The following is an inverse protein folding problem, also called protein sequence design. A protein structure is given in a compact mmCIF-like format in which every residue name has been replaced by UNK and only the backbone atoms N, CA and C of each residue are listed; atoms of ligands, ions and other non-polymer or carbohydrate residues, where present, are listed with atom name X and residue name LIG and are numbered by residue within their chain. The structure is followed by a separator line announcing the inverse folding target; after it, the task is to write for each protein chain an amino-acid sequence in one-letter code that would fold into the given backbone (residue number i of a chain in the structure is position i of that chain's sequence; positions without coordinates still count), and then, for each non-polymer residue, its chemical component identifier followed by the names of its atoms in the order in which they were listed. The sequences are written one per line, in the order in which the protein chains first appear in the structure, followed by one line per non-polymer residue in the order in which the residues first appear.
data_IF_984678380377
#
_entry.id   IF_984678380377
#
_cell.length_a   1.000
_cell.length_b   1.000
_cell.length_c   1.000
_cell.angle_alpha   90.00
_cell.angle_beta   90.00
_cell.angle_gamma   90.00
#
_symmetry.space_group_name_H-M   'P 1'
#
loop_
_entity.id
_entity.type
_entity.pdbx_description
1 polymer ?
#
# COMPACT_ATOMS: atom_id res chain seq x y z
N UNK A 1 2.80 -31.14 -17.25
CA UNK A 1 2.69 -30.17 -17.75
C UNK A 1 2.61 -29.05 -16.56
N UNK A 2 1.09 -28.90 -16.30
CA UNK A 2 1.33 -27.66 -15.56
C UNK A 2 2.20 -27.64 -13.78
N UNK A 3 2.57 -28.19 -13.36
CA UNK A 3 3.63 -28.42 -12.43
C UNK A 3 5.22 -28.32 -13.14
N UNK A 4 5.22 -28.36 -14.17
CA UNK A 4 6.40 -28.02 -14.96
C UNK A 4 6.58 -26.48 -15.14
N UNK A 5 5.43 -25.92 -15.77
CA UNK A 5 4.81 -24.54 -16.12
C UNK A 5 5.34 -23.43 -15.01
N UNK A 6 4.37 -23.94 -14.04
CA UNK A 6 4.26 -23.51 -12.39
C UNK A 6 5.93 -23.36 -11.50
N UNK A 7 5.96 -24.81 -11.84
CA UNK A 7 7.84 -24.26 -11.59
C UNK A 7 8.38 -23.46 -12.24
N UNK A 8 8.47 -23.18 -13.67
CA UNK A 8 9.27 -22.15 -14.03
C UNK A 8 8.86 -21.00 -14.01
N UNK A 9 7.25 -20.67 -13.86
CA UNK A 9 7.31 -19.05 -13.61
C UNK A 9 8.01 -18.83 -12.11
N UNK A 10 7.43 -19.87 -11.21
CA UNK A 10 7.81 -19.44 -10.19
C UNK A 10 9.53 -19.06 -10.41
N UNK A 11 10.30 -19.78 -10.85
CA UNK A 11 11.89 -20.05 -10.78
C UNK A 11 12.16 -18.67 -11.68
N UNK A 12 11.64 -18.06 -12.53
CA UNK A 12 12.16 -17.05 -13.60
C UNK A 12 11.69 -15.73 -12.58
N UNK A 13 10.31 -15.74 -11.78
CA UNK A 13 9.63 -14.62 -11.26
C UNK A 13 10.54 -14.31 -9.94
N UNK A 14 11.39 -15.22 -8.80
CA UNK A 14 11.64 -15.19 -7.94
C UNK A 14 13.17 -15.27 -7.69
N UNK A 15 13.58 -14.64 -6.93
CA UNK A 15 15.07 -15.66 -6.68
C UNK A 15 15.12 -16.17 -5.75
N UNK A 16 15.91 -17.56 -5.43
CA UNK A 16 15.91 -18.47 -4.35
C UNK A 16 15.86 -17.65 -2.88
N UNK A 17 16.59 -16.77 -2.75
CA UNK A 17 16.34 -15.42 -1.69
C UNK A 17 15.46 -15.06 -1.32
N UNK A 18 14.79 -14.53 -2.36
CA UNK A 18 13.49 -14.14 -2.03
C UNK A 18 12.28 -14.88 -1.70
N UNK A 19 12.24 -15.97 -2.28
CA UNK A 19 11.43 -17.37 -1.92
C UNK A 19 11.26 -17.85 -0.56
N UNK A 20 12.60 -17.91 0.05
CA UNK A 20 12.73 -18.38 1.53
C UNK A 20 12.14 -17.00 2.10
N UNK A 21 12.57 -15.69 2.23
CA UNK A 21 12.33 -14.23 2.73
C UNK A 21 10.90 -14.77 2.86
N UNK A 22 10.50 -14.60 1.92
CA UNK A 22 8.61 -14.78 1.29
C UNK A 22 8.27 -15.94 2.59
N UNK A 23 8.95 -17.15 2.52
CA UNK A 23 8.20 -18.48 3.40
C UNK A 23 8.60 -17.80 5.04
N UNK A 24 9.21 -17.35 5.14
CA UNK A 24 9.83 -17.34 6.28
C UNK A 24 9.19 -16.24 7.28
N UNK A 25 8.97 -14.50 5.90
CA UNK A 25 8.23 -13.96 6.79
C UNK A 25 6.39 -14.53 6.77
N UNK A 26 5.46 -15.50 5.99
CA UNK A 26 4.40 -15.81 6.25
C UNK A 26 4.34 -16.74 7.31
N UNK A 27 5.41 -17.67 7.93
CA UNK A 27 6.10 -18.17 8.76
C UNK A 27 6.08 -17.56 10.28
N UNK A 28 6.90 -16.17 10.11
CA UNK A 28 6.83 -15.28 11.52
C UNK A 28 5.08 -14.73 11.98
N UNK A 29 4.71 -14.12 10.66
CA UNK A 29 3.28 -13.52 11.04
C UNK A 29 2.67 -14.77 11.39
N UNK A 30 2.27 -15.90 10.86
CA UNK A 30 1.48 -16.53 11.01
C UNK A 30 1.60 -17.63 13.07
N UNK A 31 3.14 -17.25 13.13
CA UNK A 31 3.80 -17.83 14.69
C UNK A 31 3.01 -16.38 15.35
N UNK A 32 3.07 -14.85 14.86
CA UNK A 32 2.53 -14.08 16.06
C UNK A 32 1.69 -13.80 15.90
N UNK A 33 0.62 -14.43 15.13
CA UNK A 33 -0.97 -13.71 14.67
C UNK A 33 -1.71 -15.26 15.09
N UNK A 34 -1.36 -16.32 14.90
CA UNK A 34 -2.51 -17.38 14.16
C UNK A 34 -2.33 -18.28 16.05
N UNK A 35 -1.10 -18.33 16.45
CA UNK A 35 -0.77 -19.25 17.25
C UNK A 35 -1.26 -18.52 18.82
N UNK A 36 -0.77 -17.74 19.01
CA UNK A 36 -1.66 -17.22 20.44
C UNK A 36 -2.85 -17.47 20.33
N UNK A 37 -3.92 -16.79 18.95
CA UNK A 37 -5.10 -16.63 19.23
C UNK A 37 -5.63 -18.22 19.46
N UNK A 38 -5.36 -18.83 18.42
CA UNK A 38 -5.49 -20.37 19.17
C UNK A 38 -5.23 -21.35 20.33
N UNK A 39 -3.93 -20.67 20.88
CA UNK A 39 -3.29 -21.31 22.05
C UNK A 39 -4.10 -20.17 23.44
N UNK A 40 -4.84 -19.21 23.28
CA UNK A 40 -5.08 -18.26 24.72
C UNK A 40 -6.47 -18.68 25.03
N UNK A 41 -7.17 -19.55 23.97
CA UNK A 41 -8.41 -19.94 24.00
C UNK A 41 -9.15 -18.84 23.48
N UNK A 42 -10.20 -19.06 22.55
CA UNK A 42 -10.71 -17.93 21.88
C UNK A 42 -11.40 -16.79 22.72
N UNK A 43 -10.93 -15.81 23.18
CA UNK A 43 -11.17 -14.59 24.20
C UNK A 43 -10.92 -13.83 23.73
N UNK A 44 -11.34 -13.11 22.66
CA UNK A 44 -11.73 -11.86 21.57
C UNK A 44 -10.65 -10.68 22.16
N UNK A 45 -9.41 -10.68 22.17
CA UNK A 45 -9.15 -9.41 22.72
C UNK A 45 -9.75 -7.87 21.91
N UNK A 46 -9.99 -8.12 21.02
CA UNK A 46 -10.68 -7.45 19.63
C UNK A 46 -12.40 -7.45 19.48
N UNK A 47 -13.31 -6.60 19.64
CA UNK A 47 -14.02 -7.12 19.86
C UNK A 47 -14.92 -7.23 17.88
N UNK A 48 -15.44 -8.21 17.62
CA UNK A 48 -15.89 -8.63 16.24
C UNK A 48 -16.25 -7.23 15.30
N UNK A 49 -16.63 -6.34 15.22
CA UNK A 49 -16.52 -5.16 14.73
C UNK A 49 -15.67 -4.62 14.23
N UNK A 50 -14.03 -4.46 15.06
CA UNK A 50 -12.86 -3.66 14.31
C UNK A 50 -12.50 -4.88 13.62
N UNK A 51 -12.48 -6.20 13.83
CA UNK A 51 -12.20 -7.11 12.40
C UNK A 51 -12.49 -6.98 11.38
N UNK A 52 -13.93 -6.80 11.44
CA UNK A 52 -14.79 -6.21 10.14
C UNK A 52 -14.47 -4.89 9.57
N UNK A 53 -14.34 -3.80 10.44
CA UNK A 53 -13.50 -2.38 9.60
C UNK A 53 -11.87 -2.83 9.25
N UNK A 54 -11.24 -3.67 9.86
CA UNK A 54 -10.06 -3.61 9.56
C UNK A 54 -9.92 -4.42 8.27
N UNK A 55 -10.77 -5.65 8.40
CA UNK A 55 -10.57 -6.85 6.97
C UNK A 55 -11.43 -5.62 5.61
N UNK A 56 -12.20 -4.58 5.81
CA UNK A 56 -12.26 -3.93 5.11
C UNK A 56 -11.64 -3.09 4.22
N UNK A 57 -11.25 -2.29 5.38
CA UNK A 57 -10.37 -1.13 4.91
C UNK A 57 -8.90 -1.81 4.38
N UNK A 58 -8.67 -3.47 4.64
CA UNK A 58 -7.16 -3.93 4.07
C UNK A 58 -7.85 -4.33 2.59
N UNK A 59 -8.67 -4.83 2.50
CA UNK A 59 -9.70 -5.59 1.17
C UNK A 59 -9.91 -4.08 0.07
N UNK A 60 -10.01 -3.19 0.91
CA UNK A 60 -10.27 -1.80 0.03
C UNK A 60 -8.54 -1.35 -0.68
N UNK A 61 -7.86 -1.15 0.48
CA UNK A 61 -6.62 -0.38 -0.24
C UNK A 61 -6.10 -2.10 -1.12
N UNK A 62 -5.42 -2.88 -0.20
CA UNK A 62 -5.42 -3.79 -1.60
C UNK A 62 -6.25 -4.19 -3.01
N UNK A 63 -7.86 -4.09 -3.15
CA UNK A 63 -8.22 -4.44 -4.09
C UNK A 63 -7.64 -2.80 -5.34
N UNK A 64 -7.93 -1.51 -4.45
CA UNK A 64 -6.80 -0.52 -4.91
C UNK A 64 -5.92 -0.61 -5.73
N UNK A 65 -4.96 -1.05 -5.23
CA UNK A 65 -3.86 -1.41 -5.49
C UNK A 65 -3.51 -2.39 -6.15
N UNK A 66 -3.91 -2.29 -7.86
CA UNK A 66 -4.39 -3.28 -8.71
C UNK A 66 -2.76 -3.79 -9.42
N UNK A 67 -2.22 -4.17 -8.63
CA UNK A 67 -0.92 -5.73 -8.33
C UNK A 67 -1.22 -6.56 -10.30
N UNK A 68 -0.48 -6.43 -11.32
CA UNK A 68 -0.53 -7.63 -12.07
C UNK A 68 0.88 -8.13 -12.55
N UNK A 69 1.17 -9.33 -12.33
CA UNK A 69 2.87 -10.07 -12.04
C UNK A 69 3.39 -10.51 -13.77
N UNK A 70 2.00 -10.01 -14.73
CA UNK A 70 2.78 -10.56 -15.75
C UNK A 70 3.56 -9.66 -16.22
N UNK A 71 5.21 -10.33 -16.20
CA UNK A 71 6.25 -10.05 -16.18
C UNK A 71 6.58 -9.90 -18.57
N UNK A 72 7.06 -8.52 -18.81
CA UNK A 72 7.68 -8.52 -20.10
C UNK A 72 8.02 -9.26 -20.76
N UNK A 73 9.06 -10.29 -20.17
CA UNK A 73 9.44 -11.68 -20.47
C UNK A 73 8.22 -12.81 -20.16
N UNK A 74 7.51 -12.94 -19.87
CA UNK A 74 6.15 -13.19 -19.89
C UNK A 74 5.62 -13.57 -20.84
N UNK A 75 5.40 -11.94 -21.51
CA UNK A 75 4.24 -11.55 -22.70
C UNK A 75 5.31 -12.39 -24.05
N UNK A 76 6.72 -12.09 -23.99
CA UNK A 76 7.57 -12.56 -25.01
C UNK A 76 7.83 -13.98 -25.01
N UNK A 77 8.09 -14.73 -23.96
CA UNK A 77 8.51 -15.92 -24.02
C UNK A 77 6.69 -16.93 -23.79
N UNK A 78 6.25 -16.90 -22.97
CA UNK A 78 5.39 -17.40 -22.39
C UNK A 78 3.88 -17.08 -23.38
N UNK A 79 3.56 -16.62 -23.36
CA UNK A 79 2.37 -15.86 -24.38
C UNK A 79 3.15 -16.13 -25.92
N UNK A 80 3.70 -16.58 -26.43
CA UNK A 80 4.41 -17.14 -27.64
C UNK A 80 4.78 -18.61 -27.86
N UNK A 81 4.71 -19.14 -26.60
CA UNK A 81 5.06 -20.63 -26.53
C UNK A 81 3.11 -21.01 -26.89
N UNK A 82 3.20 -22.21 -27.63
CA UNK A 82 2.34 -23.12 -28.05
C UNK A 82 1.51 -23.95 -26.80
N UNK A 83 1.17 -23.17 -25.88
CA UNK A 83 0.53 -23.74 -25.11
C UNK A 83 -0.50 -23.15 -24.63
N UNK A 84 -2.03 -24.48 -24.32
CA UNK A 84 -3.05 -23.66 -23.90
C UNK A 84 -3.26 -22.73 -22.93
N UNK A 85 -4.11 -21.62 -23.28
CA UNK A 85 -4.26 -20.14 -22.79
C UNK A 85 -5.10 -20.49 -21.67
N UNK A 86 -5.88 -22.06 -21.12
CA UNK A 86 -6.37 -22.19 -19.67
C UNK A 86 -5.39 -22.72 -18.70
N UNK A 87 -4.56 -23.39 -19.28
CA UNK A 87 -3.25 -23.81 -18.54
C UNK A 87 -2.60 -22.53 -18.14
N UNK A 88 -1.80 -21.79 -19.58
CA UNK A 88 -1.18 -20.78 -18.71
C UNK A 88 -1.76 -19.94 -17.85
N UNK A 89 -3.45 -19.59 -17.91
CA UNK A 89 -3.70 -19.26 -17.02
C UNK A 89 -3.71 -19.39 -15.70
N UNK A 90 -4.26 -20.51 -15.37
CA UNK A 90 -4.14 -21.18 -13.87
C UNK A 90 -2.87 -21.79 -13.26
N UNK A 91 -1.45 -21.68 -14.24
CA UNK A 91 -0.44 -21.27 -13.65
C UNK A 91 0.28 -20.14 -13.05
N UNK A 92 0.05 -18.58 -14.21
CA UNK A 92 0.10 -17.94 -13.76
C UNK A 92 -0.86 -17.23 -12.52
N UNK A 93 -1.69 -17.22 -12.35
CA UNK A 93 -2.53 -17.25 -11.41
C UNK A 93 -2.29 -18.18 -9.92
N UNK A 94 -1.44 -19.34 -10.01
CA UNK A 94 -1.09 -20.02 -9.14
C UNK A 94 0.22 -18.89 -8.12
N UNK A 95 1.10 -18.71 -9.43
CA UNK A 95 2.38 -17.72 -9.17
C UNK A 95 1.89 -17.30 -8.39
N UNK A 96 1.08 -15.96 -8.84
CA UNK A 96 0.70 -14.87 -8.06
C UNK A 96 -0.24 -15.48 -6.68
N UNK A 97 -0.55 -16.04 -6.74
CA UNK A 97 -0.89 -16.72 -5.19
C UNK A 97 -0.34 -17.04 -4.25
N UNK A 98 1.11 -17.44 -4.73
CA UNK A 98 2.48 -17.55 -3.72
C UNK A 98 2.46 -16.43 -3.46
N UNK A 99 2.29 -15.07 -3.91
CA UNK A 99 2.90 -13.68 -4.24
C UNK A 99 2.13 -13.50 -2.78
N UNK A 100 0.61 -13.41 -3.02
CA UNK A 100 -0.33 -13.16 -2.16
C UNK A 100 -0.30 -13.93 -0.84
N UNK A 101 0.37 -15.12 -0.51
CA UNK A 101 -0.25 -16.02 0.41
C UNK A 101 0.58 -14.90 1.78
N UNK A 102 1.49 -14.03 1.50
CA UNK A 102 1.98 -13.16 2.61
C UNK A 102 0.09 -12.49 3.00
N UNK A 103 -0.44 -11.51 1.66
CA UNK A 103 -1.87 -10.83 2.39
C UNK A 103 -2.80 -11.54 2.79
N UNK A 104 -2.96 -13.08 2.47
CA UNK A 104 -4.11 -13.81 3.07
C UNK A 104 -3.47 -14.58 4.40
N UNK A 105 -2.24 -14.56 4.72
CA UNK A 105 -1.51 -14.90 5.94
C UNK A 105 -1.98 -13.54 6.89
N UNK A 106 -1.56 -12.59 6.38
CA UNK A 106 -1.56 -10.95 7.28
C UNK A 106 -3.13 -10.77 7.34
N UNK A 107 -4.10 -10.99 6.45
CA UNK A 107 -5.47 -10.74 6.55
C UNK A 107 -5.99 -11.76 7.92
N UNK A 108 -5.70 -13.09 7.81
CA UNK A 108 -5.99 -14.38 8.94
C UNK A 108 -5.73 -13.19 10.12
N UNK A 109 -4.37 -12.98 10.35
CA UNK A 109 -3.70 -12.44 11.61
C UNK A 109 -4.54 -11.58 12.44
N UNK A 110 -5.52 -10.88 11.42
CA UNK A 110 -6.90 -9.72 12.15
C UNK A 110 -7.94 -10.64 12.22
N UNK A 111 -7.88 -11.60 12.30
CA UNK A 111 -9.83 -12.50 11.95
C UNK A 111 -9.95 -13.13 13.75
N UNK A 112 -10.17 -12.36 14.93
CA UNK A 112 -10.25 -12.73 16.31
C UNK A 112 -10.87 -13.79 16.37
N UNK A 113 -11.87 -14.44 15.65
CA UNK A 113 -13.23 -15.39 15.34
C UNK A 113 -12.79 -16.45 14.48
N UNK A 114 -13.49 -17.61 15.32
CA UNK A 114 -13.30 -18.74 14.44
C UNK A 114 -13.73 -18.87 13.23
N UNK A 115 -15.06 -17.81 13.35
CA UNK A 115 -15.64 -17.83 11.40
C UNK A 115 -14.60 -17.08 10.86
N UNK A 116 -14.56 -15.85 11.15
CA UNK A 116 -13.38 -14.92 10.44
C UNK A 116 -12.33 -15.96 9.99
N UNK A 117 -11.56 -16.73 10.60
CA UNK A 117 -10.10 -17.32 10.46
C UNK A 117 -10.83 -18.16 9.13
N UNK A 118 -11.59 -19.05 9.30
CA UNK A 118 -11.96 -19.81 8.18
C UNK A 118 -12.33 -18.92 6.74
N UNK A 119 -13.16 -17.46 6.91
CA UNK A 119 -13.11 -17.11 5.57
C UNK A 119 -12.34 -16.10 5.55
N UNK A 120 -11.49 -15.74 6.04
CA UNK A 120 -10.27 -14.63 5.78
C UNK A 120 -9.44 -15.48 4.41
N UNK A 121 -9.07 -16.54 4.40
CA UNK A 121 -8.33 -17.30 3.19
C UNK A 121 -8.73 -17.13 2.12
N UNK A 122 -10.59 -17.45 2.25
CA UNK A 122 -11.12 -17.28 1.12
C UNK A 122 -11.47 -15.14 0.29
N UNK A 123 -11.52 -14.62 1.50
CA UNK A 123 -11.37 -13.39 1.39
C UNK A 123 -9.84 -12.93 0.79
N UNK A 124 -8.53 -13.54 1.19
CA UNK A 124 -7.63 -13.50 0.29
C UNK A 124 -7.09 -13.55 -0.74
N UNK A 125 -7.92 -14.96 -1.28
CA UNK A 125 -8.01 -15.32 -2.51
C UNK A 125 -9.05 -14.61 -3.84
N UNK A 126 -10.29 -13.92 -2.88
CA UNK A 126 -11.05 -13.48 -3.73
C UNK A 126 -10.42 -11.89 -3.55
N UNK A 127 -9.91 -11.21 -3.31
CA UNK A 127 -9.01 -10.22 -3.08
C UNK A 127 -7.84 -10.20 -4.40
N UNK A 128 -7.09 -11.18 -4.36
CA UNK A 128 -6.31 -11.54 -5.65
C UNK A 128 -7.01 -11.19 -7.15
N UNK A 129 -8.37 -12.76 -6.91
CA UNK A 129 -8.92 -12.09 -8.06
C UNK A 129 -9.67 -10.88 -8.70
N UNK A 130 -10.37 -10.46 -7.38
CA UNK A 130 -10.89 -8.94 -8.01
C UNK A 130 -10.13 -8.43 -8.24
N UNK A 131 -8.43 -7.82 -7.88
CA UNK A 131 -7.41 -7.21 -8.09
C UNK A 131 -7.02 -7.89 -9.45
N UNK A 132 -6.81 -8.51 -9.93
CA UNK A 132 -6.27 -9.21 -11.41
C UNK A 132 -7.80 -8.95 -12.44
N UNK A 133 -8.79 -9.08 -12.06
CA UNK A 133 -9.98 -8.80 -12.85
C UNK A 133 -10.23 -7.02 -12.78
N UNK A 134 -10.29 -6.46 -12.24
CA UNK A 134 -10.29 -4.68 -12.11
C UNK A 134 -8.64 -4.24 -13.06
N UNK A 135 -7.94 -4.64 -13.26
CA UNK A 135 -6.64 -3.67 -14.45
C UNK A 135 -7.42 -3.26 -15.24
N UNK A 136 -8.06 -3.44 -16.03
CA UNK A 136 -8.13 -2.74 -17.25
C UNK A 136 -9.32 -2.08 -17.09
N UNK A 137 -10.13 -1.99 -16.47
CA UNK A 137 -11.39 -1.18 -15.54
C UNK A 137 -10.90 0.36 -15.69
N UNK A 138 -11.75 1.91 -16.21
CA UNK A 138 -11.61 2.80 -15.56
C UNK A 138 -11.49 3.03 -14.36
N UNK A 139 -10.65 3.94 -13.69
CA UNK A 139 -10.51 3.95 -12.58
C UNK A 139 -12.24 4.09 -11.83
N UNK A 140 -12.78 5.00 -12.33
CA UNK A 140 -14.06 5.77 -12.01
C UNK A 140 -14.92 4.15 -11.26
N UNK A 141 -14.88 2.97 -12.86
CA UNK A 141 -15.80 2.37 -12.28
C UNK A 141 -15.10 0.99 -11.19
N UNK A 142 -13.65 1.18 -11.26
CA UNK A 142 -13.03 0.06 -10.44
C UNK A 142 -13.16 1.12 -8.64
N UNK A 143 -13.33 1.98 -8.79
CA UNK A 143 -13.90 2.94 -7.37
C UNK A 143 -15.12 2.66 -7.18
N UNK A 144 -16.18 2.45 -7.75
CA UNK A 144 -17.40 2.10 -7.50
C UNK A 144 -17.23 0.75 -7.69
N UNK A 145 -16.79 0.08 -7.45
CA UNK A 145 -16.48 -1.69 -7.71
C UNK A 145 -15.89 -1.91 -6.41
N UNK A 146 -15.08 -1.31 -5.94
CA UNK A 146 -14.57 -1.45 -4.34
C UNK A 146 -15.15 -1.08 -3.87
N UNK A 147 -16.32 0.63 -3.81
CA UNK A 147 -16.86 0.96 -3.14
C UNK A 147 -18.53 0.11 -2.61
N UNK A 148 -18.88 -0.61 -3.59
CA UNK A 148 -19.79 -1.41 -3.48
C UNK A 148 -19.55 -2.59 -2.36
N UNK A 149 -18.07 -3.09 -2.67
CA UNK A 149 -17.52 -4.48 -2.14
C UNK A 149 -17.62 -4.02 -0.30
N UNK A 150 -17.03 -2.92 -0.35
CA UNK A 150 -16.20 -2.23 1.41
C UNK A 150 -17.84 -1.85 1.38
N UNK A 151 -18.93 -1.74 1.68
CA UNK A 151 -20.14 -1.43 2.06
C UNK A 151 -20.98 -2.96 1.85
N UNK A 152 -20.60 -4.11 1.24
CA UNK A 152 -21.49 -5.22 1.48
C UNK A 152 -19.96 -5.78 2.46
N UNK A 153 -19.23 -5.82 2.82
CA UNK A 153 -17.93 -6.23 3.36
C UNK A 153 -18.24 -5.53 4.95
N UNK A 154 -19.26 -4.04 4.53
CA UNK A 154 -19.12 -3.24 6.36
C UNK A 154 -21.13 -3.80 6.78
N UNK A 155 -21.93 -4.43 5.65
CA UNK A 155 -23.30 -4.65 6.06
C UNK A 155 -23.38 -5.17 7.45
N UNK A 156 -22.62 -6.39 7.84
CA UNK A 156 -23.41 -6.91 9.26
C UNK A 156 -23.18 -5.70 10.12
N UNK A 157 -22.82 -4.93 9.65
CA UNK A 157 -22.08 -3.69 10.81
C UNK A 157 -23.71 -3.42 11.35
N UNK A 158 -24.86 -3.01 10.57
CA UNK A 158 -26.30 -3.09 9.92
C UNK A 158 -26.90 -4.10 10.55
N UNK A 159 -26.66 -5.32 11.16
CA UNK A 159 -27.55 -6.87 11.26
C UNK A 159 -27.74 -7.31 10.15
N UNK A 160 -26.84 -7.27 9.15
CA UNK A 160 -27.01 -7.78 7.65
C UNK A 160 -26.39 -9.68 7.98
N UNK A 161 -26.98 -10.16 7.63
CA UNK A 161 -26.40 -11.91 7.50
C UNK A 161 -25.58 -12.16 6.65
N UNK A 162 -25.94 -11.82 5.54
CA UNK A 162 -25.96 -12.21 4.01
C UNK A 162 -24.48 -11.58 3.76
N UNK A 163 -23.34 -11.17 4.57
CA UNK A 163 -22.11 -11.02 4.03
C UNK A 163 -20.70 -11.42 4.46
N UNK A 164 -19.49 -11.92 3.50
CA UNK A 164 -18.38 -12.68 4.22
C UNK A 164 -18.38 -12.05 4.89
N UNK A 165 -17.87 -11.02 6.05
CA UNK A 165 -17.60 -10.57 7.47
C UNK A 165 -18.28 -10.86 8.10
N UNK A 166 -20.34 -11.51 7.97
CA UNK A 166 -21.00 -12.15 9.15
C UNK A 166 -20.74 -12.86 9.93
N UNK A 167 -19.51 -13.42 9.86
CA UNK A 167 -19.51 -14.76 10.52
C UNK A 167 -18.45 -14.22 11.88
N UNK A 168 -18.27 -12.96 11.61
CA UNK A 168 -17.91 -12.20 12.81
C UNK A 168 -18.37 -11.92 13.66
N UNK A 169 -19.90 -12.08 13.75
CA UNK A 169 -20.87 -12.63 14.54
C UNK A 169 -21.66 -13.40 14.98
N UNK A 170 -20.99 -14.57 13.98
CA UNK A 170 -21.52 -15.81 14.47
C UNK A 170 -22.17 -16.41 13.16
N UNK A 171 -22.83 -16.09 12.66
CA UNK A 171 -23.14 -16.24 11.39
C UNK A 171 -22.51 -17.22 9.84
N UNK A 172 -21.66 -17.91 10.44
CA UNK A 172 -20.86 -18.84 9.54
C UNK A 172 -21.42 -19.00 8.19
N UNK A 173 -22.53 -19.84 8.79
CA UNK A 173 -22.83 -20.46 7.00
C UNK A 173 -23.80 -19.36 6.73
N UNK A 174 -23.94 -18.69 6.66
CA UNK A 174 -24.86 -17.21 5.87
C UNK A 174 -23.58 -16.76 4.72
N UNK A 175 -22.24 -16.46 5.72
CA UNK A 175 -21.26 -15.99 5.61
C UNK A 175 -20.19 -16.83 4.43
N UNK A 176 -20.86 -18.09 4.67
CA UNK A 176 -19.57 -19.18 3.58
C UNK A 176 -20.45 -19.04 2.40
N UNK A 177 -22.02 -19.73 2.56
CA UNK A 177 -22.92 -19.60 1.30
C UNK A 177 -22.68 -18.33 0.27
N UNK A 178 -22.44 -17.56 0.73
CA UNK A 178 -22.12 -15.81 0.02
C UNK A 178 -20.48 -15.80 -0.30
N UNK A 179 -19.54 -16.14 0.36
CA UNK A 179 -18.15 -15.82 0.20
C UNK A 179 -17.74 -17.17 -0.78
N UNK A 180 -18.12 -18.44 -0.77
CA UNK A 180 -17.63 -19.48 -1.37
C UNK A 180 -17.63 -19.22 -2.56
N UNK A 181 -19.00 -18.91 -3.53
CA UNK A 181 -19.66 -18.51 -5.26
C UNK A 181 -18.69 -17.26 -5.48
N UNK A 182 -18.77 -16.09 -4.90
CA UNK A 182 -18.27 -15.13 -4.81
C UNK A 182 -16.75 -15.16 -5.43
N UNK A 183 -15.70 -15.74 -4.54
CA UNK A 183 -14.35 -16.16 -4.55
C UNK A 183 -14.24 -17.13 -5.83
N UNK A 184 -15.20 -18.30 -5.78
CA UNK A 184 -15.31 -19.19 -7.10
C UNK A 184 -15.37 -18.33 -8.43
N UNK A 185 -16.67 -17.62 -8.80
CA UNK A 185 -16.83 -16.79 -9.73
C UNK A 185 -15.91 -16.30 -10.13
N UNK A 186 -15.07 -15.36 -9.14
CA UNK A 186 -13.99 -14.50 -9.58
C UNK A 186 -12.84 -15.00 -10.09
N UNK A 187 -12.09 -15.95 -9.36
CA UNK A 187 -11.57 -16.88 -9.97
C UNK A 187 -11.34 -17.28 -11.20
N UNK A 188 -12.94 -17.88 -11.53
CA UNK A 188 -12.80 -18.35 -13.09
C UNK A 188 -12.43 -17.13 -14.10
N UNK A 189 -13.24 -16.01 -13.49
CA UNK A 189 -13.29 -14.95 -14.14
C UNK A 189 -11.56 -14.10 -14.65
N UNK A 190 -11.08 -14.63 -13.55
CA UNK A 190 -9.52 -13.95 -13.36
C UNK A 190 -8.74 -14.69 -13.76
N UNK A 191 -9.02 -16.18 -13.78
CA UNK A 191 -7.90 -17.11 -14.76
C UNK A 191 -8.44 -16.56 -16.10
N UNK A 192 -9.32 -17.12 -16.95
CA UNK A 192 -9.83 -16.44 -18.28
C UNK A 192 -9.26 -15.21 -18.61
N UNK A 193 -9.04 -14.44 -17.62
CA UNK A 193 -8.64 -13.01 -18.03
C UNK A 193 -7.01 -12.90 -18.17
N UNK A 194 -6.25 -13.46 -17.26
CA UNK A 194 -4.98 -13.82 -17.71
C UNK A 194 -4.48 -14.89 -18.91
N UNK A 195 -5.04 -15.94 -18.77
CA UNK A 195 -5.48 -16.76 -19.82
C UNK A 195 -5.18 -15.95 -21.22
N UNK A 196 -6.22 -14.87 -21.29
CA UNK A 196 -6.57 -14.65 -22.79
C UNK A 196 -6.08 -13.00 -23.16
N UNK A 197 -4.69 -12.40 -22.17
CA UNK A 197 -4.21 -11.26 -22.37
C UNK A 197 -4.06 -10.89 -23.93
N UNK A 198 -4.15 -9.62 -23.93
CA UNK A 198 -3.63 -9.71 -25.58
C UNK A 198 -2.54 -8.46 -25.30
N UNK A 199 -1.88 -8.60 -26.32
CA UNK A 199 -0.01 -8.08 -26.19
C UNK A 199 -0.52 -6.83 -26.85
N UNK A 200 -1.31 -6.44 -27.46
CA UNK A 200 -1.76 -5.55 -28.14
C UNK A 200 -1.86 -4.62 -27.81
N UNK A 201 -2.66 -4.50 -26.44
CA UNK A 201 -3.24 -3.41 -25.42
C UNK A 201 -1.91 -2.71 -24.38
N UNK A 202 -0.76 -3.34 -25.12
CA UNK A 202 -0.01 -2.58 -24.00
C UNK A 202 0.92 -1.48 -24.66
N UNK A 203 0.55 -1.01 -26.18
CA UNK A 203 0.77 -0.16 -26.53
C UNK A 203 0.16 1.44 -26.46
N UNK A 204 -1.04 1.25 -25.69
CA UNK A 204 -1.79 2.12 -25.22
C UNK A 204 -0.96 2.85 -24.24
N UNK A 205 -0.05 3.54 -24.40
CA UNK A 205 1.10 4.47 -23.97
C UNK A 205 0.05 5.85 -24.40
N UNK A 206 -1.12 6.38 -23.26
CA UNK A 206 -1.79 7.10 -23.62
C UNK A 206 -1.04 8.27 -23.54
N UNK A 207 -0.92 8.70 -24.42
CA UNK A 207 -0.18 10.10 -24.75
C UNK A 207 -1.21 11.53 -24.45
N UNK A 208 -2.02 11.42 -23.90
CA UNK A 208 -2.38 12.52 -23.01
C UNK A 208 -1.27 13.36 -22.77
N UNK A 209 -0.94 14.19 -23.99
CA UNK A 209 -0.12 15.62 -23.34
C UNK A 209 -1.16 16.17 -23.18
N UNK A 210 -1.39 16.39 -22.10
CA UNK A 210 -1.90 17.21 -21.14
C UNK A 210 -1.00 18.55 -21.40
N UNK A 211 -1.63 19.50 -21.99
CA UNK A 211 -1.10 20.73 -21.54
C UNK A 211 -1.17 20.94 -20.30
N UNK A 212 -0.05 21.83 -19.59
CA UNK A 212 0.25 21.74 -18.40
C UNK A 212 -1.45 23.00 -17.92
N UNK A 213 -2.22 22.97 -17.60
CA UNK A 213 -3.25 23.57 -17.56
C UNK A 213 -3.10 25.03 -16.56
N UNK A 214 -1.58 24.85 -15.89
CA UNK A 214 -1.79 25.96 -14.77
C UNK A 214 0.19 26.16 -14.67
N UNK A 215 0.96 27.24 -15.55
CA UNK A 215 2.22 27.24 -15.81
C UNK A 215 3.02 27.96 -14.74
N UNK A 216 3.45 27.05 -13.39
CA UNK A 216 4.58 27.85 -12.58
C UNK A 216 5.58 28.54 -12.70
N UNK A 217 5.59 30.07 -12.57
CA UNK A 217 7.07 30.59 -12.92
C UNK A 217 8.06 30.63 -11.73
N UNK A 218 9.21 30.31 -12.19
CA UNK A 218 10.01 30.07 -11.06
C UNK A 218 11.34 30.90 -11.07
N UNK A 219 10.74 32.27 -11.73
CA UNK A 219 12.39 33.18 -12.05
C UNK A 219 12.76 33.47 -10.92
N UNK A 220 11.93 34.31 -9.94
CA UNK A 220 12.54 34.60 -8.69
C UNK A 220 12.99 33.26 -7.73
N UNK A 221 12.96 32.43 -7.56
CA UNK A 221 13.04 31.48 -6.86
C UNK A 221 14.52 30.57 -6.88
N UNK A 222 14.75 30.34 -5.00
CA UNK A 222 16.10 30.14 -5.19
C UNK A 222 15.84 27.90 -5.03
N UNK A 223 16.75 27.34 -4.95
CA UNK A 223 16.47 26.02 -6.09
C UNK A 223 15.67 25.29 -4.63
N UNK A 224 15.76 25.58 -3.06
CA UNK A 224 15.50 25.03 -2.38
C UNK A 224 13.67 25.32 -2.30
N UNK A 225 13.60 26.38 -2.68
CA UNK A 225 12.04 27.27 -2.58
C UNK A 225 11.41 26.68 -4.25
N UNK A 226 12.29 26.23 -5.24
CA UNK A 226 11.68 26.13 -6.41
C UNK A 226 10.77 24.83 -6.19
N UNK A 227 11.88 23.67 -5.57
CA UNK A 227 11.46 22.38 -5.57
C UNK A 227 10.36 22.35 -4.68
N UNK A 228 9.84 22.96 -3.52
CA UNK A 228 8.77 23.49 -2.16
C UNK A 228 8.06 23.34 -2.95
N UNK A 229 7.68 24.52 -3.71
CA UNK A 229 6.41 25.16 -4.82
C UNK A 229 6.18 24.10 -5.15
N UNK A 230 7.08 23.51 -6.40
CA UNK A 230 6.34 22.74 -7.20
C UNK A 230 5.60 21.38 -6.66
N UNK A 231 6.50 20.92 -5.54
CA UNK A 231 5.77 19.64 -4.32
C UNK A 231 4.96 20.30 -4.05
N UNK A 232 4.88 21.61 -3.29
CA UNK A 232 3.35 22.06 -2.53
C UNK A 232 2.72 22.21 -3.50
N UNK A 233 2.70 22.70 -4.29
CA UNK A 233 1.65 23.11 -5.50
C UNK A 233 0.98 21.61 -6.75
N UNK A 234 1.66 20.80 -7.16
CA UNK A 234 1.12 19.66 -7.25
C UNK A 234 1.63 18.34 -6.51
N UNK A 235 0.68 17.56 -6.69
CA UNK A 235 0.52 16.21 -6.29
C UNK A 235 0.62 15.36 -7.22
N UNK A 236 1.02 14.66 -7.61
CA UNK A 236 1.39 13.44 -8.59
C UNK A 236 0.12 12.39 -8.10
N UNK A 237 -0.79 12.14 -8.39
CA UNK A 237 -1.24 10.47 -8.00
C UNK A 237 -0.66 9.63 -8.67
N UNK A 238 0.00 8.79 -8.55
CA UNK A 238 0.91 8.14 -9.41
C UNK A 238 -0.04 6.70 -8.99
N UNK A 239 -0.54 5.93 -9.86
CA UNK A 239 -1.06 4.17 -9.60
C UNK A 239 -0.09 3.78 -10.10
N UNK A 240 0.96 3.52 -10.01
CA UNK A 240 1.68 2.17 -10.14
C UNK A 240 0.67 1.12 -9.35
N UNK A 241 0.10 0.76 -9.86
CA UNK A 241 -1.07 -0.15 -8.98
C UNK A 241 -0.03 -1.42 -9.29
N UNK A 242 0.21 -1.98 -7.97
CA UNK A 242 1.28 -2.88 -7.82
C UNK A 242 2.13 -2.60 -6.84
N UNK A 243 1.92 -2.84 -5.29
CA UNK A 243 2.95 -2.42 -4.37
C UNK A 243 4.44 -3.40 -4.37
N UNK A 244 3.79 -4.12 -4.59
CA UNK A 244 4.92 -5.64 -4.40
C UNK A 244 4.77 -6.47 -5.91
N UNK A 245 4.57 -5.91 -6.65
CA UNK A 245 4.31 -6.74 -8.00
C UNK A 245 4.64 -5.49 -8.88
N UNK A 246 5.94 -5.33 -9.31
CA UNK A 246 6.61 -4.36 -10.56
C UNK A 246 6.42 -4.15 -11.52
N UNK A 247 5.03 -4.84 -11.88
CA UNK A 247 4.08 -5.16 -13.63
C UNK A 247 3.16 -3.92 -13.04
N UNK A 248 2.83 -2.80 -13.61
CA UNK A 248 1.41 -2.29 -13.35
C UNK A 248 1.64 -0.85 -13.98
N UNK A 249 0.02 -0.68 -14.83
CA UNK A 249 -0.17 -0.04 -16.24
C UNK A 249 0.50 1.31 -15.34
N UNK A 250 1.08 2.41 -15.61
CA UNK A 250 2.25 3.43 -14.87
C UNK A 250 0.82 4.73 -15.43
N UNK A 251 -0.17 5.01 -14.32
CA UNK A 251 -1.34 5.96 -14.80
C UNK A 251 -0.35 6.76 -13.73
N UNK A 252 -0.24 7.94 -14.47
CA UNK A 252 0.15 9.73 -13.84
C UNK A 252 -1.25 10.39 -13.59
N UNK A 253 -1.50 11.09 -12.81
CA UNK A 253 -2.40 12.08 -12.85
C UNK A 253 -2.04 13.08 -11.75
N UNK A 254 -1.75 14.15 -12.40
CA UNK A 254 -0.96 15.32 -11.47
C UNK A 254 -2.43 16.25 -10.98
N UNK A 255 -2.79 16.25 -9.82
CA UNK A 255 -4.05 17.00 -9.02
C UNK A 255 -3.04 18.70 -8.07
N UNK A 256 -3.42 19.26 -8.34
CA UNK A 256 -3.30 20.19 -7.38
C UNK A 256 -3.44 19.83 -5.64
N UNK A 257 -2.20 20.56 -5.44
CA UNK A 257 -2.29 19.96 -3.25
C UNK A 257 -3.61 20.52 -3.01
N UNK A 258 -4.30 21.65 -3.35
CA UNK A 258 -5.36 22.51 -2.85
C UNK A 258 -6.53 21.63 -2.70
N UNK A 259 -6.74 20.59 -3.86
CA UNK A 259 -7.81 19.46 -3.93
C UNK A 259 -7.78 18.70 -2.81
N UNK A 260 -6.12 18.39 -2.62
CA UNK A 260 -5.64 16.96 -1.51
C UNK A 260 -5.84 17.75 -0.23
N UNK A 261 -6.17 18.93 -0.26
CA UNK A 261 -6.20 19.11 1.30
C UNK A 261 -7.46 19.49 1.37
N UNK A 262 -8.27 19.95 0.53
CA UNK A 262 -9.91 19.42 0.30
C UNK A 262 -10.19 17.86 0.96
N UNK A 263 -9.92 17.26 -0.14
CA UNK A 263 -10.33 15.77 0.77
C UNK A 263 -10.11 15.62 1.86
N UNK A 264 -8.41 15.58 2.35
CA UNK A 264 -8.17 15.49 3.23
C UNK A 264 -8.70 15.79 4.66
N UNK A 265 -8.97 17.12 4.87
CA UNK A 265 -9.95 17.86 5.28
C UNK A 265 -11.55 17.50 5.35
N UNK A 266 -12.00 17.16 4.60
CA UNK A 266 -13.27 16.73 4.49
C UNK A 266 -13.07 15.40 5.13
N UNK A 267 -12.63 14.64 4.91
CA UNK A 267 -11.62 13.42 5.65
C UNK A 267 -12.14 13.47 7.28
N UNK A 268 -11.24 14.48 7.07
CA UNK A 268 -10.66 14.41 8.82
C UNK A 268 -12.02 14.76 9.76
N UNK A 269 -12.86 16.01 9.01
CA UNK A 269 -14.28 15.99 9.60
C UNK A 269 -15.34 14.70 9.83
N UNK A 270 -14.88 13.95 8.77
CA UNK A 270 -15.81 12.56 8.63
C UNK A 270 -14.88 11.94 9.80
N UNK A 271 -14.03 11.74 10.14
CA UNK A 271 -13.30 11.17 11.38
C UNK A 271 -13.76 11.60 12.70
N UNK A 272 -13.64 13.05 12.82
CA UNK A 272 -13.69 13.65 14.06
C UNK A 272 -15.66 13.11 14.14
N UNK A 273 -16.20 13.42 13.13
CA UNK A 273 -17.53 12.78 13.69
C UNK A 273 -17.82 11.83 14.22
N UNK A 274 -17.39 10.47 13.42
CA UNK A 274 -17.18 9.31 13.82
C UNK A 274 -17.02 9.18 15.21
N UNK A 275 -15.49 9.47 15.59
CA UNK A 275 -15.32 8.86 16.69
C UNK A 275 -15.60 9.67 17.98
N UNK A 276 -15.95 11.00 17.86
CA UNK A 276 -16.72 11.51 18.24
C UNK A 276 -18.40 11.03 19.18
N UNK A 277 -18.56 10.64 17.83
CA UNK A 277 -20.12 9.79 18.19
C UNK A 277 -19.63 8.19 18.93
N UNK A 278 -18.36 7.54 18.54
CA UNK A 278 -17.81 6.59 19.57
C UNK A 278 -17.54 6.66 21.10
N UNK A 279 -16.89 7.96 21.09
CA UNK A 279 -16.40 8.38 22.70
C UNK A 279 -17.96 8.11 23.43
N UNK A 280 -18.94 9.09 22.47
CA UNK A 280 -20.30 9.34 23.62
C UNK A 280 -21.03 8.06 23.41
N UNK A 281 -20.56 6.86 23.20
CA UNK A 281 -21.14 5.38 23.64
C UNK A 281 -20.57 4.58 24.23
N UNK A 282 -19.54 5.24 24.92
CA UNK A 282 -18.64 4.60 26.19
C UNK A 282 -18.07 3.31 25.49
N UNK A 283 -17.89 3.12 24.30
CA UNK A 283 -17.44 1.39 23.91
C UNK A 283 -16.04 1.40 24.90
N UNK A 284 -15.31 0.46 25.44
CA UNK A 284 -14.31 -0.10 26.00
C UNK A 284 -13.48 -0.13 24.87
N UNK A 285 -13.33 -0.47 23.88
CA UNK A 285 -12.65 -0.63 23.22
C UNK A 285 -12.26 0.11 21.52
N UNK A 286 -12.74 1.75 22.33
CA UNK A 286 -12.65 3.06 21.76
C UNK A 286 -10.39 2.93 21.15
N UNK A 287 -9.74 2.40 21.96
CA UNK A 287 -8.13 2.50 21.17
C UNK A 287 -7.97 2.29 20.41
N UNK A 288 -8.67 0.19 20.43
CA UNK A 288 -8.24 -0.30 19.21
C UNK A 288 -8.79 0.30 17.84
N UNK A 289 -10.08 0.63 17.56
CA UNK A 289 -10.88 1.25 16.57
C UNK A 289 -9.89 2.61 15.83
N UNK A 290 -9.98 3.46 17.08
CA UNK A 290 -8.92 4.34 16.74
C UNK A 290 -7.15 4.12 16.49
N UNK A 291 -6.81 3.02 16.99
CA UNK A 291 -5.42 2.51 16.46
C UNK A 291 -5.72 2.05 15.05
N UNK A 292 -6.47 1.16 14.38
CA UNK A 292 -6.60 0.77 12.99
C UNK A 292 -6.84 2.39 12.39
N UNK A 293 -7.82 2.96 12.45
CA UNK A 293 -7.70 3.95 11.21
C UNK A 293 -6.71 4.97 11.26
N UNK A 294 -5.92 5.16 12.01
CA UNK A 294 -4.66 6.04 12.07
C UNK A 294 -3.78 5.48 11.51
N UNK A 295 -3.67 3.84 11.72
CA UNK A 295 -2.82 3.48 11.08
C UNK A 295 -2.72 3.13 9.83
N UNK A 296 -3.95 3.21 9.16
CA UNK A 296 -4.37 3.39 7.67
C UNK A 296 -4.05 4.56 7.29
N UNK A 297 -4.50 5.86 7.95
CA UNK A 297 -3.93 6.93 7.17
C UNK A 297 -2.47 7.31 7.35
N UNK A 298 -1.79 7.27 8.30
CA UNK A 298 -0.12 6.98 8.64
C UNK A 298 0.00 6.16 7.20
N UNK A 299 -0.12 5.18 6.85
CA UNK A 299 0.34 4.05 5.87
C UNK A 299 -0.21 4.79 4.62
N UNK A 300 -1.22 5.86 4.10
CA UNK A 300 -1.63 5.81 3.02
C UNK A 300 -0.53 7.00 2.84
N UNK A 301 -0.62 8.19 3.68
CA UNK A 301 0.28 9.32 3.89
C UNK A 301 1.96 9.06 3.44
N UNK A 302 2.39 7.84 4.45
CA UNK A 302 3.93 7.64 4.12
C UNK A 302 3.57 6.78 2.61
N UNK A 303 2.81 5.97 2.04
CA UNK A 303 3.34 5.29 0.55
C UNK A 303 3.03 6.49 -0.51
N UNK A 304 1.42 7.10 -0.49
CA UNK A 304 1.23 8.11 -1.34
C UNK A 304 2.41 8.96 -1.95
N UNK A 305 2.94 9.78 -0.69
CA UNK A 305 3.72 10.75 -0.74
C UNK A 305 5.15 10.56 -1.35
N UNK A 306 5.43 9.86 -0.16
CA UNK A 306 6.69 9.25 -0.52
C UNK A 306 7.27 9.07 -2.41
N UNK A 307 6.06 7.55 -2.58
CA UNK A 307 5.65 7.52 -4.03
C UNK A 307 5.79 8.72 -5.12
N UNK A 308 4.52 9.61 -4.67
CA UNK A 308 4.69 10.90 -5.75
C UNK A 308 5.66 11.62 -5.82
N UNK A 309 6.70 11.68 -4.65
CA UNK A 309 7.76 12.92 -5.26
C UNK A 309 9.01 11.93 -5.54
N UNK A 310 8.98 10.39 -5.72
CA UNK A 310 10.43 10.23 -6.02
C UNK A 310 9.61 9.04 -7.16
N UNK A 311 8.66 8.26 -7.50
CA UNK A 311 8.32 7.93 -8.71
C UNK A 311 8.50 8.55 -10.06
N UNK A 312 7.86 9.99 -9.94
CA UNK A 312 8.34 10.63 -11.23
C UNK A 312 9.41 11.55 -11.23
N UNK A 313 10.24 11.71 -10.41
CA UNK A 313 11.52 12.19 -10.78
C UNK A 313 12.55 11.42 -11.40
N UNK A 314 12.78 11.98 -12.40
CA UNK A 314 13.85 11.25 -13.46
C UNK A 314 15.42 11.63 -12.56
N UNK A 315 15.25 10.80 -10.98
CA UNK A 315 16.70 11.18 -10.44
C UNK A 315 17.85 11.07 -10.98
N UNK A 316 17.79 10.41 -12.21
CA UNK A 316 19.26 9.99 -12.81
C UNK A 316 19.48 10.98 -14.17
N UNK A 317 18.51 11.91 -14.28
CA UNK A 317 18.52 13.32 -15.27
C UNK A 317 18.90 14.67 -14.46
N UNK A 318 17.91 14.37 -13.23
CA UNK A 318 17.40 15.67 -12.63
C UNK A 318 19.04 16.07 -11.66
N UNK A 319 19.81 14.82 -11.19
CA UNK A 319 20.57 14.82 -10.12
C UNK A 319 21.80 14.84 -11.27
N UNK A 320 22.60 14.86 -11.90
CA UNK A 320 23.49 15.37 -12.92
C UNK A 320 23.90 16.59 -13.33
N UNK A 321 22.30 17.24 -13.33
CA UNK A 321 21.93 18.21 -14.58
C UNK A 321 21.72 19.44 -12.80
N UNK A 322 21.63 19.03 -11.61
CA UNK A 322 20.95 20.23 -10.41
C UNK A 322 22.21 19.67 -9.39
N UNK A 323 22.63 18.47 -9.62
CA UNK A 323 23.38 18.30 -8.72
C UNK A 323 23.06 17.33 -7.35
N UNK A 324 23.81 17.04 -6.69
CA UNK A 324 23.23 15.77 -5.44
C UNK A 324 22.34 16.67 -4.41
N UNK A 325 22.34 18.17 -3.96
CA UNK A 325 21.44 18.68 -3.12
C UNK A 325 20.33 18.66 -3.49
N UNK A 326 19.60 18.42 -4.64
CA UNK A 326 18.59 18.32 -5.59
C UNK A 326 17.87 17.37 -4.58
N UNK A 327 18.31 16.31 -4.15
CA UNK A 327 18.00 14.79 -3.29
C UNK A 327 17.86 15.31 -2.25
N UNK A 328 18.68 16.14 -1.60
CA UNK A 328 18.22 16.71 0.11
C UNK A 328 17.03 17.54 0.00
N UNK A 329 16.80 18.40 -1.07
CA UNK A 329 15.49 19.14 -0.81
C UNK A 329 14.27 18.29 -1.38
N UNK A 330 14.75 17.19 -2.10
CA UNK A 330 13.63 16.45 -2.07
C UNK A 330 13.09 15.78 -1.04
N UNK A 331 13.73 15.35 -0.77
CA UNK A 331 13.14 14.28 0.72
C UNK A 331 12.45 15.78 2.19
N UNK A 332 13.81 16.89 2.07
CA UNK A 332 12.85 17.52 2.98
C UNK A 332 11.23 18.21 2.48
N UNK A 333 11.25 18.52 1.19
CA UNK A 333 9.66 18.65 0.51
C UNK A 333 9.10 17.57 0.78
N UNK A 334 9.24 15.89 0.59
CA UNK A 334 8.44 15.12 1.06
C UNK A 334 8.07 14.89 1.75
N UNK A 335 8.65 15.26 3.07
CA UNK A 335 8.42 15.59 4.52
C UNK A 335 7.07 16.39 4.86
N UNK A 336 7.38 17.95 4.33
CA UNK A 336 6.33 18.82 4.32
C UNK A 336 5.38 18.56 3.87
N UNK A 337 4.92 17.97 2.68
CA UNK A 337 4.44 17.50 1.82
C UNK A 337 3.24 16.56 2.66
N UNK A 338 3.68 15.70 3.19
CA UNK A 338 3.25 14.54 4.17
C UNK A 338 2.67 15.36 5.48
N UNK A 339 3.13 16.75 6.05
CA UNK A 339 2.79 17.30 6.84
C UNK A 339 1.86 18.09 6.72
N UNK A 340 1.72 18.68 5.70
CA UNK A 340 0.24 19.64 5.25
C UNK A 340 -1.02 18.85 4.78
N UNK A 341 -0.69 17.33 4.22
CA UNK A 341 -1.78 16.45 4.14
C UNK A 341 -2.48 16.17 5.59
N UNK A 342 -1.57 15.61 6.59
CA UNK A 342 -1.87 15.08 7.96
C UNK A 342 -2.36 16.55 9.03
N UNK A 343 -2.18 17.65 8.43
CA UNK A 343 -2.85 18.75 9.56
C UNK A 343 -4.22 18.58 9.84
N UNK A 344 -5.08 18.20 9.05
CA UNK A 344 -6.79 18.18 9.51
C UNK A 344 -6.90 17.19 9.90
N UNK A 345 -6.01 16.02 9.84
CA UNK A 345 -6.36 14.57 11.13
C UNK A 345 -5.80 15.13 12.16
N UNK A 346 -4.34 15.63 12.28
CA UNK A 346 -3.90 15.97 13.71
C UNK A 346 -5.18 17.16 14.38
N UNK A 347 -5.20 18.38 13.76
CA UNK A 347 -6.26 18.57 14.53
C UNK A 347 -7.55 18.24 14.76
N UNK A 348 -7.82 17.67 13.90
CA UNK A 348 -9.42 17.17 14.57
C UNK A 348 -9.03 15.86 15.77
N UNK A 349 -7.96 15.28 15.71
CA UNK A 349 -7.23 14.51 16.72
C UNK A 349 -7.10 15.43 18.10
N UNK A 350 -6.53 16.28 17.96
CA UNK A 350 -6.80 17.40 19.39
C UNK A 350 -7.07 17.79 20.07
N UNK A 351 -8.63 18.33 18.52
CA UNK A 351 -9.78 18.29 19.43
C UNK A 351 -10.54 17.00 20.14
N UNK A 352 -10.10 16.07 19.55
CA UNK A 352 -10.90 14.88 20.35
C UNK A 352 -10.09 14.36 21.46
N UNK A 353 -8.78 14.77 22.05
CA UNK A 353 -8.04 14.49 23.17
C UNK A 353 -8.45 15.23 24.12
N UNK A 354 -9.38 16.00 24.03
CA UNK A 354 -10.16 16.66 25.12
C UNK A 354 -10.81 15.44 25.83
N UNK A 355 -11.66 14.59 24.45
CA UNK A 355 -12.35 13.59 26.06
C UNK A 355 -11.51 12.19 25.99
N UNK A 356 -10.70 12.17 25.04
CA UNK A 356 -9.23 10.74 25.29
C UNK A 356 -8.21 11.46 25.27
N UNK A 357 -7.03 11.31 26.12
CA UNK A 357 -5.53 11.40 26.12
C UNK A 357 -4.82 10.48 24.80
N UNK A 358 -5.86 9.09 24.22
CA UNK A 358 -4.44 8.97 23.52
C UNK A 358 -4.91 9.27 22.28
N UNK A 359 -5.84 10.39 21.84
CA UNK A 359 -5.71 11.35 20.79
C UNK A 359 -5.01 12.34 20.67
N UNK A 360 -4.02 12.48 21.55
CA UNK A 360 -2.94 13.69 21.86
C UNK A 360 -2.01 13.03 20.96
N UNK A 361 -1.77 11.06 21.75
CA UNK A 361 -0.49 10.62 20.97
C UNK A 361 -0.36 10.98 19.33
N UNK A 362 -1.90 10.90 19.30
CA UNK A 362 -1.92 10.29 17.39
C UNK A 362 -2.30 11.81 16.88
N UNK A 363 -2.23 13.05 17.14
CA UNK A 363 -2.10 14.10 16.73
C UNK A 363 -0.80 14.60 16.64
N UNK A 364 0.00 14.00 17.83
CA UNK A 364 1.52 14.12 17.79
C UNK A 364 2.36 13.23 16.72
N UNK A 365 1.75 11.97 16.29
CA UNK A 365 2.25 11.21 15.27
C UNK A 365 1.83 11.10 14.20
N UNK A 366 1.25 11.94 14.00
CA UNK A 366 0.95 12.50 12.38
C UNK A 366 1.80 13.88 12.12
N UNK A 367 1.95 14.40 13.04
CA UNK A 367 2.73 15.83 12.51
C UNK A 367 4.30 15.76 12.66
N UNK A 368 4.47 14.59 13.64
CA UNK A 368 6.19 14.68 13.54
C UNK A 368 6.61 13.38 13.06
N UNK A 369 5.86 12.16 13.66
CA UNK A 369 6.35 11.15 13.39
C UNK A 369 6.24 10.48 11.89
N UNK A 370 4.99 10.56 11.34
CA UNK A 370 3.99 10.42 9.80
C UNK A 370 5.75 10.79 9.31
N UNK A 371 5.87 12.48 9.09
CA UNK A 371 6.42 13.36 8.02
C UNK A 371 8.37 12.40 7.83
N UNK A 372 8.78 12.63 9.44
CA UNK A 372 9.98 11.82 9.29
C UNK A 372 10.21 10.18 9.05
N UNK A 373 9.03 9.82 8.81
CA UNK A 373 9.19 8.30 8.30
C UNK A 373 8.70 8.45 6.75
N UNK A 374 8.26 9.06 5.68
CA UNK A 374 8.36 9.43 5.06
C UNK A 374 9.35 9.71 3.90
N UNK A 375 10.57 10.85 4.91
CA UNK A 375 11.60 11.10 4.14
C UNK A 375 12.94 9.71 4.64
N UNK A 376 12.76 9.50 5.48
CA UNK A 376 13.20 8.07 5.85
C UNK A 376 12.63 6.94 4.54
N UNK A 377 11.51 6.98 4.33
CA UNK A 377 11.43 6.11 3.10
C UNK A 377 11.52 6.53 1.87
N UNK A 378 11.59 7.71 1.56
CA UNK A 378 11.55 8.57 0.45
C UNK A 378 13.45 7.96 0.25
N UNK A 379 13.93 8.42 0.90
CA UNK A 379 15.94 8.02 1.41
C UNK A 379 15.85 6.39 0.27
N UNK A 380 15.16 5.28 1.39
CA UNK A 380 15.32 3.83 1.03
C UNK A 380 14.80 3.34 -0.34
N UNK A 381 13.13 4.39 -0.55
CA UNK A 381 12.85 3.72 -2.26
C UNK A 381 14.33 3.86 -3.00
N UNK A 382 14.89 5.36 -2.54
CA UNK A 382 15.49 5.89 -3.61
C UNK A 382 16.97 4.89 -4.17
N UNK A 383 17.45 4.18 -3.03
CA UNK A 383 18.65 3.00 -2.59
C UNK A 383 18.25 1.75 -3.25
N UNK A 384 16.94 1.60 -3.34
CA UNK A 384 16.65 0.20 -4.16
C UNK A 384 15.77 0.20 -5.89
N UNK A 385 15.09 1.32 -5.54
CA UNK A 385 13.93 1.61 -7.23
C UNK A 385 14.55 2.89 -7.43
N UNK A 386 15.91 2.84 -8.26
CA UNK A 386 15.88 4.30 -8.91
C UNK A 386 15.03 4.00 -10.51
N UNK A 387 14.08 4.86 -10.95
CA UNK A 387 13.13 5.07 -11.77
C UNK A 387 14.27 5.08 -13.32
N UNK A 388 13.90 4.38 -14.14
CA UNK A 388 14.87 4.08 -15.79
C UNK A 388 13.81 4.91 -16.43
N UNK A 389 14.26 5.02 -17.43
CA UNK A 389 13.48 5.27 -19.00
C UNK A 389 13.42 3.91 -19.47
N UNK A 390 14.14 2.65 -19.29
CA UNK A 390 13.77 1.34 -19.28
C UNK A 390 12.15 1.48 -18.74
N UNK A 391 11.75 2.09 -17.91
CA UNK A 391 10.53 1.79 -17.11
C UNK A 391 9.43 2.52 -17.75
N UNK A 392 9.60 3.36 -18.51
CA UNK A 392 8.78 4.34 -19.45
C UNK A 392 8.44 3.44 -20.17
N UNK A 393 9.04 2.93 -21.34
CA UNK A 393 8.89 1.89 -22.40
C UNK A 393 8.81 0.58 -22.35
N UNK A 394 9.28 0.32 -21.05
CA UNK A 394 9.31 -1.38 -20.40
C UNK A 394 9.06 -2.04 -19.03
N UNK A 395 7.94 -1.12 -18.37
CA UNK A 395 7.65 -0.82 -17.34
C UNK A 395 7.65 -2.28 -16.58
N UNK A 396 8.49 -3.46 -16.59
CA UNK A 396 8.17 -4.61 -16.23
C UNK A 396 9.68 -5.52 -16.27
N UNK A 397 10.71 -4.96 -16.27
CA UNK A 397 11.99 -6.05 -15.95
C UNK A 397 12.38 -5.79 -14.73
N UNK A 398 11.65 -5.85 -13.36
CA UNK A 398 12.30 -5.98 -12.06
C UNK A 398 12.12 -7.49 -11.58
N UNK A 399 13.02 -8.11 -11.34
CA UNK A 399 13.14 -9.46 -10.61
C UNK A 399 12.88 -9.15 -9.41
N UNK A 400 11.86 -9.97 -9.03
CA UNK A 400 11.81 -9.92 -7.16
C UNK A 400 13.29 -10.59 -6.66
N UNK A 401 14.03 -9.65 -6.52
CA UNK A 401 15.11 -10.00 -5.62
C UNK A 401 14.88 -9.68 -4.08
N UNK A 402 15.26 -10.93 -3.41
CA UNK A 402 15.45 -10.85 -2.33
C UNK A 402 15.72 -9.42 -1.02
N UNK A 403 16.39 -8.46 -1.86
CA UNK A 403 16.27 -7.22 -1.51
C UNK A 403 15.51 -6.20 -1.23
N UNK A 404 14.44 -6.43 -2.72
CA UNK A 404 13.17 -5.72 -3.14
C UNK A 404 12.24 -5.91 -2.37
N UNK A 405 12.15 -7.32 -1.60
CA UNK A 405 11.34 -7.93 -1.14
C UNK A 405 11.55 -7.68 0.59
N UNK A 406 12.71 -7.46 0.55
CA UNK A 406 13.42 -7.09 2.06
C UNK A 406 12.62 -6.06 2.17
N UNK A 407 12.41 -4.72 1.34
CA UNK A 407 12.46 -3.42 1.52
C UNK A 407 10.77 -2.98 1.90
N UNK A 408 9.80 -4.14 0.73
CA UNK A 408 8.38 -3.66 1.33
C UNK A 408 8.62 -4.53 3.22
N UNK A 409 8.94 -4.93 3.28
CA UNK A 409 9.37 -6.14 4.97
C UNK A 409 9.99 -4.63 5.79
N UNK A 410 10.95 -3.70 5.41
CA UNK A 410 11.32 -2.63 5.90
C UNK A 410 10.56 -1.89 6.14
N UNK A 411 9.63 -1.38 4.93
CA UNK A 411 8.27 -0.57 5.22
C UNK A 411 7.44 -1.35 6.27
N UNK A 412 6.85 -2.39 6.00
CA UNK A 412 6.38 -2.94 7.09
C UNK A 412 7.11 -2.67 8.88
N UNK A 413 8.48 -2.73 8.84
CA UNK A 413 8.78 -2.69 10.27
C UNK A 413 8.39 -1.36 10.42
N UNK A 414 8.68 -0.26 9.48
CA UNK A 414 9.13 0.93 9.52
C UNK A 414 6.92 1.56 9.72
N UNK A 415 5.91 1.27 9.71
CA UNK A 415 4.73 1.49 10.08
C UNK A 415 4.36 0.70 10.96
N UNK A 416 5.17 -0.37 11.25
CA UNK A 416 4.52 -1.23 12.92
C UNK A 416 4.75 -0.56 14.04
N UNK A 417 5.37 0.05 13.99
CA UNK A 417 5.97 1.19 15.13
C UNK A 417 5.11 2.41 15.23
N UNK A 418 3.80 2.45 13.80
CA UNK A 418 3.23 3.58 14.22
C UNK A 418 1.80 2.89 15.14
N UNK A 419 1.71 1.36 15.03
CA UNK A 419 0.58 1.03 15.81
C UNK A 419 1.10 0.50 16.98
N UNK A 420 2.64 0.19 17.51
CA UNK A 420 3.52 0.51 18.78
C UNK A 420 3.42 1.84 19.65
N UNK A 421 3.11 2.67 18.15
CA UNK A 421 3.32 4.39 19.11
C UNK A 421 2.10 4.74 19.87
N UNK A 422 0.67 3.85 19.63
CA UNK A 422 -0.52 3.89 19.75
C UNK A 422 -0.61 3.71 21.76
N UNK A 423 -0.16 2.39 21.81
CA UNK A 423 0.11 1.88 22.61
C UNK A 423 1.17 2.33 23.69
N UNK A 424 2.09 3.13 23.04
CA UNK A 424 3.22 3.04 23.88
C UNK A 424 3.21 4.33 24.56
N UNK A 425 3.94 4.88 25.84
CA UNK A 425 4.05 5.73 26.73
C UNK A 425 4.34 6.88 25.39
N UNK A 426 3.80 8.31 26.07
CA UNK A 426 4.30 9.84 25.50
C UNK A 426 5.82 9.59 25.43
N UNK A 427 6.64 9.14 26.33
CA UNK A 427 7.68 9.07 26.49
C UNK A 427 8.48 8.38 25.04
N UNK A 428 8.09 6.90 25.11
CA UNK A 428 8.48 6.26 23.79
C UNK A 428 7.99 6.49 22.87
N UNK A 429 7.30 7.56 22.46
CA UNK A 429 6.75 8.34 21.10
C UNK A 429 7.80 9.36 20.99
N UNK A 430 8.54 9.93 22.39
CA UNK A 430 9.03 11.23 22.22
C UNK A 430 10.62 10.42 21.60
N UNK A 431 11.14 9.57 22.68
CA UNK A 431 11.89 9.00 21.65
C UNK A 431 12.34 8.62 19.96
N UNK A 432 11.28 7.77 20.20
CA UNK A 432 11.04 7.50 18.45
C UNK A 432 11.21 8.67 17.40
N UNK A 433 10.68 9.63 17.97
CA UNK A 433 10.58 10.88 16.94
C UNK A 433 11.80 11.53 16.90
N UNK A 434 12.54 11.69 18.42
CA UNK A 434 13.96 11.82 18.27
C UNK A 434 15.07 10.94 17.84
N UNK A 435 14.94 9.62 17.71
CA UNK A 435 15.74 8.96 16.81
C UNK A 435 15.69 8.78 15.27
N UNK A 436 14.54 9.08 14.94
CA UNK A 436 14.03 9.58 13.38
C UNK A 436 14.76 10.74 12.97
N UNK A 437 14.56 11.88 13.67
CA UNK A 437 14.69 13.11 13.94
C UNK A 437 16.48 12.98 13.67
N UNK A 438 17.34 12.53 14.46
CA UNK A 438 18.53 12.30 14.61
C UNK A 438 18.81 11.55 13.77
N UNK A 439 18.37 10.50 13.01
CA UNK A 439 18.90 9.67 11.52
C UNK A 439 18.19 10.08 10.61
N UNK A 440 17.06 11.17 10.99
CA UNK A 440 17.49 12.12 9.27
C UNK A 440 18.86 13.05 9.34
N UNK A 441 18.66 13.67 10.09
CA UNK A 441 20.04 14.43 9.90
C UNK A 441 21.52 13.93 9.20
N UNK A 442 21.33 12.65 9.55
CA UNK A 442 22.73 11.54 9.48
C UNK A 442 22.60 11.56 7.45
N UNK A 443 20.92 10.95 7.79
CA UNK A 443 21.09 10.75 6.03
C UNK A 443 20.45 12.08 5.23
N UNK A 444 20.77 13.43 5.61
CA UNK A 444 20.89 14.72 5.00
C UNK A 444 22.34 14.87 4.84
N UNK A 445 23.70 14.26 5.13
CA UNK A 445 24.75 14.51 5.03
C UNK A 445 25.16 14.06 3.83
N UNK A 446 25.83 14.60 2.90
CA UNK A 446 26.43 14.68 1.49
C UNK A 446 27.27 13.44 1.29
N UNK A 447 27.70 12.85 1.92
CA UNK A 447 28.30 11.26 2.07
C UNK A 447 27.41 10.08 1.98
N UNK A 448 25.91 10.54 2.99
CA UNK A 448 24.60 9.56 2.62
C UNK A 448 24.26 9.70 1.33
N UNK A 449 24.02 11.10 0.66
CA UNK A 449 23.46 11.39 -0.56
C UNK A 449 24.34 10.53 -1.59
N UNK A 450 25.66 10.94 -1.79
CA UNK A 450 26.38 10.47 -2.01
C UNK A 450 26.52 8.99 -2.44
N UNK A 451 26.07 8.25 -1.69
CA UNK A 451 26.20 6.49 -1.74
C UNK A 451 24.64 6.12 -2.63
N UNK A 452 24.08 7.13 -1.79
CA UNK A 452 22.51 6.51 -2.78
C UNK A 452 22.61 6.59 -4.45
N UNK A 453 23.60 7.91 -4.92
CA UNK A 453 23.70 8.39 -5.93
C UNK A 453 24.54 7.68 -7.10
N UNK A 454 25.82 7.04 -6.12
CA UNK A 454 26.70 5.75 -6.53
C UNK A 454 26.14 4.87 -6.93
N UNK A 455 25.01 4.38 -5.93
CA UNK A 455 24.58 3.11 -5.79
C UNK A 455 23.50 3.33 -7.12
N UNK A 456 22.88 4.14 -7.51
CA UNK A 456 22.34 4.38 -8.90
C UNK A 456 23.29 4.42 -10.32
N UNK A 457 24.15 5.07 -9.84
CA UNK A 457 25.22 5.02 -11.35
C UNK A 457 25.97 3.94 -11.30
N UNK A 458 26.12 2.36 -9.80
CA UNK A 458 26.68 1.70 -10.58
C UNK A 458 26.22 0.45 -10.96
N UNK A 459 24.36 0.96 -10.33
CA UNK A 459 23.70 -0.40 -11.24
C UNK A 459 22.97 -0.02 -12.56
N UNK A 460 23.19 1.11 -12.90
CA UNK A 460 22.94 1.34 -14.36
C UNK A 460 22.53 2.26 -14.92
N UNK A 461 21.99 3.06 -13.72
CA UNK A 461 21.01 4.18 -13.85
C UNK A 461 21.09 5.44 -14.25
N UNK A 462 22.54 5.69 -13.84
CA UNK A 462 23.02 6.85 -14.50
C UNK A 462 24.20 6.87 -15.09
#
# INVERSE_FOLDING_TARGET
MLSKLVRLILFSRFSKGGLIALIVITVLISLYSIIPTISKGIHSALPSYYSIVYITAFYILFAYISGFTLMKADLDYLFTLPIDRKKLGIALYISNLIIYLVFIVYLTSFSYNSGLLIISPLLGISLLSLNLTLQEVRTSYKILIIVVVALWLLSPLFGFEYSPTSAAFGYLYESLSVTLPYTVMLTIISIRKIGNYDQILMKKVSRTSGIVEHPISFTTSSPFKAILQLKLTYFSVTGRTGFYTFSGNYSMKVVKMNWITLITSALAVVYFIVFRYLLLTSIESLNAGVSIVISYIAIFSILFVSMSNLMNERLWLTVPSIGYKFFRYLMIATGVQSLIINIPFAISSFVLSVWNPVFLKIGIALLLYTPLVCMLYTYLLALTIPMQLKDEFNPINIEIRGKNFLMGFVFGIIVIPILFVIFASLLILGISVLVLAILFVYLLQDKMIYKVISKMTEAGYI
#
